data_IF_086994233584
#
_entry.id   IF_086994233584
#
_cell.length_a   1.000
_cell.length_b   1.000
_cell.length_c   1.000
_cell.angle_alpha   90.00
_cell.angle_beta   90.00
_cell.angle_gamma   90.00
#
_symmetry.space_group_name_H-M   'P 1'
#
loop_
_entity.id
_entity.type
_entity.pdbx_description
1 polymer ?
#
# COMPACT_ATOMS: atom_id res chain seq x y z
N UNK A 1 5.69 -9.74 -7.44
CA UNK A 1 5.24 -9.91 -6.77
C UNK A 1 4.06 -10.13 -6.64
N UNK A 2 3.11 -10.96 -6.56
CA UNK A 2 1.66 -11.10 -6.50
C UNK A 2 1.34 -11.18 -5.22
N UNK A 3 2.27 -12.00 -4.32
CA UNK A 3 2.25 -12.41 -3.38
C UNK A 3 1.60 -11.50 -2.07
N UNK A 4 2.47 -9.86 -2.16
CA UNK A 4 2.53 -8.76 -1.16
C UNK A 4 0.86 -8.24 -1.52
N UNK A 5 0.35 -8.11 -2.60
CA UNK A 5 -1.16 -7.74 -2.83
C UNK A 5 -2.13 -8.75 -2.23
N UNK A 6 -1.78 -9.75 -2.38
CA UNK A 6 -3.09 -10.59 -2.25
C UNK A 6 -3.20 -10.40 -0.12
N UNK A 7 -1.72 -10.71 0.17
CA UNK A 7 -1.89 -10.75 1.73
C UNK A 7 -2.50 -9.77 2.19
N UNK A 8 -2.02 -8.24 1.60
CA UNK A 8 -3.28 -7.17 2.16
C UNK A 8 -4.47 -6.89 1.72
N UNK A 9 -5.05 -7.43 0.77
CA UNK A 9 -6.39 -7.41 0.37
C UNK A 9 -7.11 -8.43 1.08
N UNK A 10 -6.58 -9.36 1.20
CA UNK A 10 -7.17 -10.82 2.51
C UNK A 10 -6.92 -10.18 3.71
N UNK A 11 -6.27 -9.48 4.59
CA UNK A 11 -6.20 -9.07 5.18
C UNK A 11 -7.02 -7.42 5.76
N UNK A 12 -6.34 -6.88 5.31
CA UNK A 12 -6.93 -4.94 5.29
C UNK A 12 -8.12 -4.86 4.57
N UNK A 13 -8.43 -5.79 3.80
CA UNK A 13 -9.97 -5.27 3.12
C UNK A 13 -10.96 -6.68 3.16
N UNK A 14 -10.30 -7.78 2.89
CA UNK A 14 -11.50 -8.73 3.15
C UNK A 14 -11.58 -9.37 4.99
N UNK A 15 -10.78 -8.70 5.83
CA UNK A 15 -10.67 -9.50 7.30
C UNK A 15 -10.37 -10.52 7.66
N UNK A 16 -9.63 -11.05 6.76
CA UNK A 16 -9.26 -12.98 6.95
C UNK A 16 -7.97 -12.69 7.95
N UNK A 17 -8.09 -13.54 9.09
CA UNK A 17 -7.05 -14.31 10.10
C UNK A 17 -6.16 -14.51 9.36
N UNK A 18 -4.54 -14.42 9.93
CA UNK A 18 -3.32 -14.86 9.11
C UNK A 18 -3.76 -16.62 9.13
N UNK A 19 -4.77 -17.20 10.00
CA UNK A 19 -4.33 -18.73 9.81
C UNK A 19 -4.93 -19.17 8.47
N UNK A 20 -6.21 -18.39 7.86
CA UNK A 20 -6.88 -18.56 7.26
C UNK A 20 -6.03 -17.96 5.86
N UNK A 21 -5.43 -17.01 6.08
CA UNK A 21 -4.50 -16.50 4.74
C UNK A 21 -3.19 -17.52 4.23
N UNK A 22 -2.72 -18.47 5.43
CA UNK A 22 -2.01 -19.05 5.97
C UNK A 22 -2.05 -20.33 4.97
N UNK A 23 -2.95 -20.95 5.29
CA UNK A 23 -4.15 -21.94 4.91
C UNK A 23 -4.40 -21.65 3.27
N UNK A 24 -5.11 -20.57 2.63
CA UNK A 24 -5.29 -20.37 1.48
C UNK A 24 -4.00 -20.31 0.69
N UNK A 25 -2.93 -19.46 1.13
CA UNK A 25 -1.68 -19.38 0.26
C UNK A 25 -0.76 -20.51 0.49
N UNK A 26 -1.37 -21.52 1.34
CA UNK A 26 -0.25 -22.36 1.15
C UNK A 26 0.90 -22.07 1.91
N UNK A 27 1.23 -21.07 2.76
CA UNK A 27 2.37 -21.06 3.31
C UNK A 27 2.13 -20.70 5.06
N UNK A 28 3.03 -20.23 5.74
CA UNK A 28 3.07 -20.57 7.16
C UNK A 28 2.59 -18.86 7.30
N UNK A 29 2.17 -18.67 8.80
CA UNK A 29 1.68 -17.90 9.37
C UNK A 29 3.25 -16.66 9.77
N UNK A 30 4.03 -17.33 9.35
CA UNK A 30 5.05 -16.39 9.98
C UNK A 30 5.48 -15.65 8.71
N UNK A 31 5.26 -16.59 7.23
CA UNK A 31 5.46 -15.80 5.52
C UNK A 31 4.54 -14.63 5.89
N UNK A 32 3.20 -15.36 6.54
CA UNK A 32 1.80 -14.17 5.83
C UNK A 32 2.31 -12.44 6.98
N UNK A 33 2.54 -12.68 7.95
CA UNK A 33 3.35 -12.01 8.80
C UNK A 33 4.32 -11.14 8.36
N UNK A 34 5.71 -11.80 7.96
CA UNK A 34 6.38 -11.16 6.78
C UNK A 34 6.04 -10.27 5.93
N UNK A 35 4.94 -11.27 4.55
CA UNK A 35 4.42 -10.16 3.41
C UNK A 35 4.26 -8.95 3.68
N UNK A 36 2.97 -9.12 5.24
CA UNK A 36 2.16 -8.11 5.57
C UNK A 36 3.08 -7.00 5.60
N UNK A 37 3.90 -7.09 6.73
CA UNK A 37 4.95 -6.15 6.84
C UNK A 37 5.59 -5.34 5.48
N UNK A 38 6.26 -6.18 4.67
CA UNK A 38 6.70 -5.65 3.42
C UNK A 38 5.46 -4.97 2.72
N UNK A 39 4.55 -5.38 2.66
CA UNK A 39 3.66 -4.69 1.65
C UNK A 39 2.86 -3.33 1.94
N UNK A 40 2.44 -3.87 3.46
CA UNK A 40 2.47 -2.12 4.07
C UNK A 40 3.41 -1.09 3.95
N UNK A 41 4.60 -1.81 4.40
CA UNK A 41 5.91 -0.55 3.68
C UNK A 41 6.25 -0.31 2.41
N UNK A 42 5.29 -1.25 1.57
CA UNK A 42 5.96 -0.41 0.53
C UNK A 42 4.63 0.36 -0.15
N UNK A 43 3.39 0.01 0.57
CA UNK A 43 1.85 0.79 0.29
C UNK A 43 2.17 2.32 0.79
N UNK A 44 3.01 2.21 2.02
CA UNK A 44 2.89 3.48 2.72
C UNK A 44 4.03 4.49 2.22
N UNK A 45 5.20 3.84 1.49
CA UNK A 45 6.01 4.82 0.32
C UNK A 45 5.51 5.05 -1.01
N UNK A 46 4.68 4.19 -2.16
CA UNK A 46 3.54 4.84 -2.57
C UNK A 46 2.76 5.84 -2.18
N UNK A 47 2.30 6.13 -1.48
CA UNK A 47 0.98 7.21 -0.59
C UNK A 47 1.89 8.29 -0.29
N UNK A 48 3.11 8.26 0.05
CA UNK A 48 3.74 9.51 0.83
C UNK A 48 4.28 9.85 -0.74
N UNK A 49 4.84 9.27 -1.29
CA UNK A 49 5.07 9.68 -3.32
C UNK A 49 4.12 10.35 -3.98
N UNK A 50 2.87 9.50 -3.58
CA UNK A 50 1.90 10.57 -4.50
C UNK A 50 1.34 11.79 -3.74
N UNK A 51 1.37 12.01 -2.61
CA UNK A 51 1.15 12.79 -1.89
C UNK A 51 2.04 14.14 -2.37
N UNK A 52 3.24 13.90 -2.10
CA UNK A 52 4.10 14.69 -2.53
C UNK A 52 4.01 15.29 -3.85
N UNK A 53 3.71 14.52 -4.76
CA UNK A 53 3.30 14.67 -5.77
C UNK A 53 2.44 15.45 -6.07
N UNK A 54 1.15 14.70 -5.55
CA UNK A 54 -0.13 16.08 -5.61
C UNK A 54 0.37 17.29 -4.83
N UNK A 55 0.99 17.48 -3.95
CA UNK A 55 1.17 18.72 -2.74
C UNK A 55 2.09 19.50 -3.85
N UNK A 56 3.28 18.94 -4.88
CA UNK A 56 4.01 19.84 -5.69
C UNK A 56 3.02 20.40 -7.48
N UNK A 57 1.89 19.57 -7.48
CA UNK A 57 1.38 19.93 -8.48
C UNK A 57 -0.15 20.76 -8.19
N UNK A 58 -0.40 20.85 -7.07
CA UNK A 58 -1.18 22.24 -6.46
C UNK A 58 -0.84 23.11 -5.85
N UNK A 59 1.20 23.11 -5.75
CA UNK A 59 1.39 24.41 -5.84
C UNK A 59 2.00 24.94 -7.16
N UNK A 60 2.30 23.87 -8.33
CA UNK A 60 2.40 24.84 -9.42
C UNK A 60 0.98 25.59 -10.28
N UNK A 61 0.08 25.01 -9.83
CA UNK A 61 -0.93 25.57 -10.55
C UNK A 61 -1.53 26.86 -9.57
N UNK A 62 -1.56 27.36 -8.31
CA UNK A 62 -1.63 28.04 -7.65
C UNK A 62 -0.35 29.31 -7.60
N UNK A 63 0.56 28.99 -8.17
CA UNK A 63 1.45 29.82 -8.83
C UNK A 63 1.58 30.62 -10.54
N UNK A 64 0.66 30.18 -11.00
CA UNK A 64 0.32 29.94 -12.48
C UNK A 64 -0.45 31.14 -12.47
N UNK A 65 -0.86 31.92 -11.71
CA UNK A 65 -2.28 32.81 -11.87
C UNK A 65 -1.67 34.70 -11.90
N UNK A 66 -0.28 34.54 -11.61
CA UNK A 66 -0.44 36.28 -11.54
C UNK A 66 0.73 36.48 -12.83
N UNK A 67 -0.31 37.25 -14.24
CA UNK A 67 0.59 37.44 -15.58
C UNK A 67 -0.57 37.85 -15.93
N UNK A 68 -1.45 39.16 -15.93
CA UNK A 68 -1.74 39.88 -16.75
C UNK A 68 -2.67 41.50 -16.03
#
# INVERSE_FOLDING_TARGET
>A
MPEYRMVIIMRDVQGFSYEEIAATLGCSVGTVKSRLSRARQFLRQHLVREREHFAKQSVYISKGGEGR
#
